data_IF_887377644898
#
_entry.id   IF_887377644898
#
_cell.length_a   1.000
_cell.length_b   1.000
_cell.length_c   1.000
_cell.angle_alpha   90.00
_cell.angle_beta   90.00
_cell.angle_gamma   90.00
#
_symmetry.space_group_name_H-M   'P 1'
#
loop_
_entity.id
_entity.type
_entity.pdbx_description
1 polymer ?
#
# COMPACT_ATOMS: atom_id res chain seq x y z
N UNK A 1 -20.38 7.53 14.68
CA UNK A 1 -19.10 7.29 14.71
C UNK A 1 -17.97 6.50 15.79
N UNK A 2 -17.75 6.70 16.76
CA UNK A 2 -17.43 5.75 17.82
C UNK A 2 -18.65 4.96 18.48
N UNK A 3 -19.83 5.01 18.52
CA UNK A 3 -20.87 4.06 19.09
C UNK A 3 -21.16 2.77 17.52
N UNK A 4 -20.71 3.03 16.61
CA UNK A 4 -21.23 2.78 15.54
C UNK A 4 -20.15 1.09 14.93
N UNK A 5 -18.59 1.52 15.63
CA UNK A 5 -18.20 0.93 15.98
C UNK A 5 -17.18 -0.03 17.06
N UNK A 6 -18.34 -0.01 17.78
CA UNK A 6 -17.85 -0.85 19.83
C UNK A 6 -16.53 0.01 20.04
N UNK A 7 -16.31 0.82 19.70
CA UNK A 7 -15.09 1.21 20.41
C UNK A 7 -15.72 1.86 22.21
N UNK A 8 -14.88 1.70 23.11
CA UNK A 8 -14.77 2.17 24.59
C UNK A 8 -14.42 3.24 24.31
N UNK A 9 -15.17 4.36 25.69
CA UNK A 9 -14.35 5.14 25.87
C UNK A 9 -13.23 5.08 26.93
N UNK A 10 -12.90 6.25 27.05
CA UNK A 10 -11.28 6.28 27.77
C UNK A 10 -11.70 6.62 29.28
N UNK A 11 -11.19 5.28 30.03
CA UNK A 11 -11.10 5.42 31.74
C UNK A 11 -9.82 6.26 32.05
N UNK A 12 -9.49 6.99 32.57
CA UNK A 12 -7.93 7.23 33.22
C UNK A 12 -7.65 6.30 34.05
N UNK A 13 -8.92 5.84 34.94
CA UNK A 13 -8.19 4.78 36.07
C UNK A 13 -7.73 3.49 35.65
N UNK A 14 -8.40 3.02 34.63
CA UNK A 14 -8.07 2.12 34.00
C UNK A 14 -7.20 1.90 32.75
N UNK A 15 -6.96 2.77 31.85
CA UNK A 15 -6.40 2.71 30.84
C UNK A 15 -5.64 3.54 30.90
N UNK A 16 -4.78 4.74 31.78
CA UNK A 16 -3.72 5.32 32.09
C UNK A 16 -2.39 4.18 32.11
N UNK A 17 -2.45 2.70 32.33
CA UNK A 17 -1.42 1.97 32.43
C UNK A 17 -1.42 1.57 30.60
N UNK A 18 -2.34 1.37 30.19
CA UNK A 18 -2.04 0.48 28.78
C UNK A 18 -1.13 1.35 27.95
N UNK A 19 -0.45 0.42 26.79
CA UNK A 19 0.56 0.87 25.61
C UNK A 19 -0.63 2.01 25.23
N UNK A 20 0.30 3.12 24.59
CA UNK A 20 -0.15 4.18 24.12
C UNK A 20 -1.35 4.59 24.77
N UNK A 21 -1.41 4.69 25.95
CA UNK A 21 -2.93 5.32 26.64
C UNK A 21 -2.68 6.69 26.61
N UNK A 22 -1.54 7.80 26.43
CA UNK A 22 -1.67 9.30 26.04
C UNK A 22 -2.89 9.39 24.54
N UNK A 23 -2.12 8.72 23.40
CA UNK A 23 -3.00 8.73 22.27
C UNK A 23 -4.11 8.43 22.65
N UNK A 24 -4.66 7.08 23.28
CA UNK A 24 -6.22 6.85 24.07
C UNK A 24 -6.94 7.95 24.69
N UNK A 25 -6.40 8.82 25.26
CA UNK A 25 -6.67 9.78 25.82
C UNK A 25 -6.98 10.56 24.96
N UNK A 26 -6.08 11.38 24.28
CA UNK A 26 -6.42 12.45 23.39
C UNK A 26 -7.27 12.17 22.39
N UNK A 27 -7.89 11.05 21.98
CA UNK A 27 -8.38 10.36 20.74
C UNK A 27 -9.84 9.96 21.97
N UNK A 28 -9.92 10.00 23.12
CA UNK A 28 -11.17 9.69 23.84
C UNK A 28 -11.26 8.27 23.83
N UNK A 29 -10.71 7.37 23.79
CA UNK A 29 -11.33 5.93 23.75
C UNK A 29 -10.12 5.09 24.72
N UNK A 30 -10.59 3.93 24.87
CA UNK A 30 -9.74 3.02 25.45
C UNK A 30 -8.31 2.66 25.02
N UNK A 31 -8.33 2.55 23.85
CA UNK A 31 -7.07 1.99 23.26
C UNK A 31 -6.92 2.78 22.07
N UNK A 32 -5.59 3.18 21.64
CA UNK A 32 -4.96 4.49 20.55
C UNK A 32 -5.57 3.60 19.30
N UNK A 33 -6.67 4.04 18.29
CA UNK A 33 -6.61 4.09 17.07
C UNK A 33 -5.73 4.23 16.01
N UNK A 34 -5.19 3.00 15.56
CA UNK A 34 -3.45 3.06 15.03
C UNK A 34 -4.15 2.00 13.42
N UNK A 35 -2.55 2.40 12.58
CA UNK A 35 -2.88 1.74 11.34
C UNK A 35 -2.84 0.05 11.86
N UNK A 36 -2.95 -1.03 10.91
CA UNK A 36 -2.76 -2.12 11.00
C UNK A 36 -0.92 -2.65 10.80
N UNK A 37 -0.29 -2.94 12.03
CA UNK A 37 0.99 -2.53 11.82
C UNK A 37 1.66 -4.16 12.81
N UNK A 38 1.41 -4.56 13.51
CA UNK A 38 1.55 -5.66 14.53
C UNK A 38 1.51 -7.00 13.77
N UNK A 39 2.48 -7.65 14.17
CA UNK A 39 2.45 -9.52 13.77
C UNK A 39 1.71 -9.87 14.32
N UNK A 40 0.42 -9.49 15.32
CA UNK A 40 -0.45 -10.24 16.13
C UNK A 40 -1.89 -9.58 15.43
N UNK A 41 -1.97 -8.42 15.24
CA UNK A 41 -2.85 -7.68 13.93
C UNK A 41 -2.80 -8.75 13.26
N UNK A 42 -1.73 -8.91 12.34
CA UNK A 42 -1.65 -9.17 10.35
C UNK A 42 -2.54 -10.67 11.20
N UNK A 43 -1.68 -11.47 12.00
CA UNK A 43 -2.28 -12.57 12.19
C UNK A 43 -3.58 -12.95 12.51
N UNK A 44 -4.11 -11.74 13.64
CA UNK A 44 -5.88 -12.13 13.75
C UNK A 44 -6.50 -11.96 12.58
N UNK A 45 -6.09 -10.41 11.55
CA UNK A 45 -6.93 -10.68 10.35
C UNK A 45 -6.75 -12.00 9.31
N UNK A 46 -5.91 -12.22 9.21
CA UNK A 46 -5.77 -13.32 8.65
C UNK A 46 -6.39 -14.71 9.21
N UNK A 47 -6.83 -15.13 10.33
CA UNK A 47 -7.73 -15.59 11.12
C UNK A 47 -8.94 -15.47 11.03
N UNK A 48 -9.18 -13.84 10.55
CA UNK A 48 -10.67 -13.46 10.64
C UNK A 48 -11.08 -13.70 9.43
N UNK A 49 -10.68 -13.32 8.22
CA UNK A 49 -10.65 -13.51 6.59
C UNK A 49 -11.05 -15.40 6.59
N UNK A 50 -10.18 -16.03 7.63
CA UNK A 50 -10.50 -17.30 7.10
C UNK A 50 -11.89 -18.09 7.84
N UNK A 51 -11.89 -17.26 9.32
CA UNK A 51 -12.97 -18.25 9.64
C UNK A 51 -14.45 -17.27 10.60
N UNK A 52 -14.41 -16.18 10.30
CA UNK A 52 -15.74 -15.18 11.15
C UNK A 52 -16.37 -14.85 9.64
N UNK A 53 -17.39 -14.94 9.61
CA UNK A 53 -18.29 -14.69 8.40
C UNK A 53 -18.49 -13.34 8.34
N UNK A 54 -18.25 -12.31 9.17
CA UNK A 54 -18.12 -10.84 8.71
C UNK A 54 -17.67 -10.58 7.77
N UNK A 55 -15.93 -11.15 7.33
CA UNK A 55 -15.03 -11.13 6.60
C UNK A 55 -15.00 -12.12 6.00
N UNK A 56 -15.73 -12.85 5.46
CA UNK A 56 -15.63 -14.09 4.68
C UNK A 56 -17.24 -13.85 4.54
N UNK A 57 -18.20 -12.94 3.85
CA UNK A 57 -19.23 -13.10 3.35
C UNK A 57 -18.94 -13.55 1.76
N UNK A 58 -19.60 -14.92 1.32
CA UNK A 58 -19.67 -15.33 0.38
C UNK A 58 -20.48 -14.51 -0.77
N UNK A 59 -20.78 -13.19 -0.54
CA UNK A 59 -20.94 -12.03 -1.28
C UNK A 59 -19.90 -11.15 -1.77
N UNK A 60 -19.94 -10.32 -2.48
CA UNK A 60 -18.56 -9.49 -3.48
C UNK A 60 -18.42 -8.64 -1.90
N UNK A 61 -19.52 -8.04 -1.35
CA UNK A 61 -18.83 -6.70 -0.30
C UNK A 61 -18.87 -7.50 1.33
N UNK A 62 -18.08 -6.88 1.59
CA UNK A 62 -17.67 -7.30 3.24
C UNK A 62 -18.76 -6.33 4.15
N UNK A 63 -19.43 -6.92 4.94
CA UNK A 63 -19.94 -5.94 6.32
C UNK A 63 -19.19 -5.36 7.12
N UNK A 64 -18.51 -3.80 6.40
CA UNK A 64 -17.45 -3.34 7.29
C UNK A 64 -18.16 -2.77 8.77
N UNK A 65 -19.05 -2.85 8.82
CA UNK A 65 -19.53 -2.20 10.36
C UNK A 65 -19.55 -3.50 11.18
N UNK A 66 -20.14 -4.61 10.76
CA UNK A 66 -19.98 -5.62 11.74
C UNK A 66 -17.91 -6.70 11.79
N UNK A 67 -17.64 -6.00 10.87
CA UNK A 67 -16.25 -6.39 11.16
C UNK A 67 -15.66 -5.72 12.24
N UNK A 68 -15.42 -4.13 11.79
CA UNK A 68 -15.34 -3.39 12.82
C UNK A 68 -15.17 -3.52 14.79
N UNK A 69 -16.76 -4.20 14.47
CA UNK A 69 -17.38 -4.49 15.96
C UNK A 69 -16.60 -5.62 16.39
N UNK A 70 -16.46 -6.77 15.72
CA UNK A 70 -15.95 -7.77 15.86
C UNK A 70 -13.82 -7.91 16.13
N UNK A 71 -13.66 -6.95 15.05
CA UNK A 71 -12.04 -6.78 15.49
C UNK A 71 -12.25 -6.05 16.74
N UNK A 72 -12.85 -4.67 16.98
CA UNK A 72 -12.93 -3.71 18.30
C UNK A 72 -13.09 -4.35 19.74
N UNK A 73 -13.86 -5.47 19.65
CA UNK A 73 -14.24 -6.52 20.24
C UNK A 73 -13.05 -7.57 21.00
N UNK A 74 -12.64 -7.64 19.97
CA UNK A 74 -11.37 -8.91 20.32
C UNK A 74 -9.90 -7.69 20.81
N UNK A 75 -9.61 -6.70 19.86
CA UNK A 75 -9.29 -5.47 20.57
C UNK A 75 -8.97 -5.51 22.38
N UNK A 76 -9.98 -4.89 22.76
CA UNK A 76 -10.82 -5.00 24.25
C UNK A 76 -10.04 -5.78 25.18
N UNK A 77 -9.95 -7.58 24.57
CA UNK A 77 -9.52 -8.29 25.02
C UNK A 77 -7.55 -8.77 25.05
N UNK A 78 -7.26 -7.67 23.64
CA UNK A 78 -5.74 -8.59 23.40
C UNK A 78 -4.95 -7.24 23.50
N UNK A 79 -4.17 -7.01 24.21
CA UNK A 79 -3.61 -5.71 24.38
C UNK A 79 -1.99 -5.38 23.42
N UNK A 80 -2.27 -6.97 22.61
CA UNK A 80 -1.36 -6.30 21.57
C UNK A 80 -2.02 -5.76 20.21
N UNK A 81 -3.50 -5.87 20.47
CA UNK A 81 -4.56 -5.67 19.16
C UNK A 81 -4.52 -3.91 19.53
N UNK A 82 -5.06 -3.06 18.54
CA UNK A 82 -5.25 -1.94 18.93
C UNK A 82 -6.64 -1.20 18.07
N UNK A 83 -7.50 -0.54 18.33
CA UNK A 83 -8.46 -0.29 17.64
C UNK A 83 -8.43 0.38 16.22
N UNK A 84 -9.36 -0.18 15.39
CA UNK A 84 -9.59 0.24 14.05
C UNK A 84 -10.68 0.50 13.64
N UNK A 85 -10.48 1.33 12.00
CA UNK A 85 -11.68 2.30 11.36
C UNK A 85 -11.72 1.57 10.39
N UNK A 86 -12.82 1.71 9.63
CA UNK A 86 -13.15 1.29 8.36
C UNK A 86 -12.42 1.19 7.74
N UNK A 87 -12.05 2.88 7.21
CA UNK A 87 -11.32 2.81 6.14
C UNK A 87 -9.76 1.80 6.23
N UNK A 88 -9.19 1.90 8.08
CA UNK A 88 -7.83 1.25 7.92
C UNK A 88 -8.10 -0.33 7.61
N UNK A 89 -8.96 -1.06 7.92
CA UNK A 89 -9.49 -2.26 7.46
C UNK A 89 -9.52 -2.28 5.84
N UNK A 90 -10.07 -1.47 5.51
CA UNK A 90 -10.04 -1.50 4.06
C UNK A 90 -8.94 -1.14 3.07
N UNK A 91 -8.10 -0.59 3.90
CA UNK A 91 -6.73 0.02 3.38
C UNK A 91 -5.46 -1.81 3.55
N UNK A 92 -5.68 -2.11 4.32
CA UNK A 92 -5.04 -3.33 4.73
C UNK A 92 -5.82 -4.34 4.37
N UNK A 93 -6.96 -4.49 3.94
CA UNK A 93 -7.59 -5.61 3.16
C UNK A 93 -6.75 -5.76 1.28
N UNK A 94 -6.90 -4.42 0.91
CA UNK A 94 -6.06 -3.92 -0.85
C UNK A 94 -4.56 -4.48 -0.47
N UNK A 95 -4.05 -3.96 0.65
CA UNK A 95 -2.55 -4.42 1.03
C UNK A 95 -3.02 -6.13 1.12
N UNK A 96 -3.46 -7.08 1.70
CA UNK A 96 -3.33 -8.49 2.06
C UNK A 96 -3.79 -8.73 1.02
N UNK A 97 -4.54 -8.81 -0.14
CA UNK A 97 -5.42 -9.21 -1.34
C UNK A 97 -3.60 -9.32 -2.54
N UNK A 98 -3.52 -8.25 -2.12
CA UNK A 98 -2.26 -7.93 -3.56
C UNK A 98 -1.24 -9.08 -2.64
N UNK A 99 -0.39 -9.08 -1.50
CA UNK A 99 0.22 -10.38 -0.73
C UNK A 99 -0.28 -11.33 -0.78
N UNK A 100 -1.69 -11.83 -0.72
CA UNK A 100 -1.87 -13.19 -1.11
C UNK A 100 -1.87 -13.59 -2.41
N UNK A 101 -2.19 -12.73 -3.66
CA UNK A 101 -2.08 -13.17 -5.03
C UNK A 101 -0.05 -13.13 -5.43
N UNK A 102 0.36 -12.54 -5.03
CA UNK A 102 1.80 -13.10 -4.60
C UNK A 102 2.38 -13.88 -4.37
N UNK A 103 1.99 -14.27 -2.81
CA UNK A 103 2.24 -15.47 -2.45
C UNK A 103 1.75 -16.80 -3.50
N UNK A 104 0.33 -16.56 -3.98
CA UNK A 104 -0.06 -17.35 -4.36
C UNK A 104 0.82 -18.08 -5.84
N UNK A 105 0.78 -16.93 -6.65
CA UNK A 105 1.88 -16.38 -7.57
C UNK A 105 3.20 -17.43 -7.44
N UNK A 106 3.54 -17.03 -6.55
CA UNK A 106 5.59 -17.79 -5.69
C UNK A 106 4.86 -19.09 -5.64
N UNK A 107 3.53 -19.20 -5.03
CA UNK A 107 3.65 -20.79 -4.50
C UNK A 107 3.40 -21.83 -6.00
N UNK A 108 2.39 -21.29 -7.21
CA UNK A 108 2.59 -21.81 -8.16
C UNK A 108 3.83 -21.97 -8.75
N UNK A 109 4.91 -20.74 -9.11
CA UNK A 109 5.65 -20.72 -9.72
C UNK A 109 6.82 -21.20 -9.37
N UNK A 110 6.83 -21.65 -8.02
CA UNK A 110 8.06 -22.65 -7.33
C UNK A 110 8.71 -23.57 -8.03
N UNK A 111 7.93 -24.42 -8.58
CA UNK A 111 8.89 -25.27 -9.02
C UNK A 111 9.58 -25.01 -10.22
N UNK A 112 9.12 -23.86 -11.84
CA UNK A 112 9.98 -23.15 -12.40
C UNK A 112 10.82 -22.74 -12.29
N UNK A 113 10.90 -21.93 -11.56
CA UNK A 113 11.79 -20.94 -10.62
C UNK A 113 12.93 -21.85 -9.96
N UNK A 114 12.86 -23.22 -9.56
CA UNK A 114 13.67 -23.57 -8.60
C UNK A 114 13.98 -24.68 -10.13
N UNK A 115 13.54 -24.81 -11.41
CA UNK A 115 14.44 -25.15 -12.52
C UNK A 115 15.23 -24.33 -12.84
N UNK A 116 15.06 -22.83 -12.88
CA UNK A 116 15.48 -22.04 -13.67
C UNK A 116 16.85 -21.87 -12.68
N UNK A 117 16.93 -21.87 -11.68
CA UNK A 117 17.84 -21.82 -10.40
C UNK A 117 18.88 -22.50 -10.29
N UNK A 118 18.24 -23.88 -10.46
CA UNK A 118 19.25 -25.27 -10.75
C UNK A 118 19.96 -25.64 -11.93
N UNK A 119 19.15 -24.44 -13.24
CA UNK A 119 20.18 -24.36 -14.57
C UNK A 119 21.34 -23.57 -14.50
N UNK A 120 20.86 -22.17 -13.51
CA UNK A 120 21.72 -21.19 -13.57
C UNK A 120 23.00 -21.46 -12.03
N UNK A 121 22.95 -22.06 -11.73
CA UNK A 121 23.67 -22.61 -10.41
C UNK A 121 25.10 -23.86 -11.64
N UNK A 122 24.24 -24.21 -12.34
CA UNK A 122 24.94 -25.69 -13.52
C UNK A 122 25.82 -24.63 -14.11
N UNK A 123 25.63 -23.34 -14.32
CA UNK A 123 26.29 -22.70 -15.73
C UNK A 123 27.97 -22.25 -15.42
N UNK A 124 27.06 -22.24 -13.77
CA UNK A 124 28.98 -21.33 -12.57
C UNK A 124 29.98 -22.24 -13.06
N UNK A 125 29.35 -23.77 -13.32
CA UNK A 125 30.99 -25.11 -13.21
C UNK A 125 31.43 -25.14 -14.43
N UNK A 126 30.67 -24.53 -15.41
CA UNK A 126 31.22 -24.64 -16.64
C UNK A 126 31.55 -23.23 -17.30
N UNK A 127 31.83 -22.34 -16.60
CA UNK A 127 32.32 -20.83 -16.60
C UNK A 127 33.95 -21.19 -16.79
N UNK A 128 34.53 -21.54 -18.03
CA UNK A 128 36.30 -21.28 -18.21
C UNK A 128 36.67 -19.75 -17.43
N UNK A 129 37.64 -20.17 -16.43
CA UNK A 129 38.26 -19.88 -15.56
C UNK A 129 38.59 -18.71 -16.23
N UNK A 130 37.81 -16.83 -16.31
CA UNK A 130 38.02 -16.00 -16.93
C UNK A 130 39.74 -15.81 -16.91
N UNK A 131 40.98 -15.30 -17.89
CA UNK A 131 41.67 -15.17 -17.83
C UNK A 131 42.29 -14.15 -16.70
N UNK A 132 42.32 -14.40 -15.41
CA UNK A 132 42.38 -13.85 -14.81
C UNK A 132 43.61 -11.76 -14.99
N UNK A 133 43.19 -10.84 -15.46
CA UNK A 133 43.97 -9.29 -15.94
C UNK A 133 44.81 -9.51 -14.51
N UNK A 134 45.87 -9.75 -14.97
CA UNK A 134 47.03 -9.38 -14.28
C UNK A 134 46.96 -8.00 -13.49
N UNK A 135 46.80 -8.06 -12.21
CA UNK A 135 46.59 -6.53 -11.85
C UNK A 135 47.52 -5.84 -11.99
N UNK A 136 47.97 -4.78 -12.73
CA UNK A 136 48.77 -3.59 -13.08
C UNK A 136 49.22 -3.11 -11.31
N UNK A 137 50.62 -3.57 -11.33
CA UNK A 137 50.30 -2.96 -9.75
C UNK A 137 50.60 -1.28 -10.20
N UNK A 138 49.04 -0.78 -9.37
CA UNK A 138 48.88 0.72 -8.32
C UNK A 138 49.72 1.92 -9.08
N UNK A 139 48.81 2.27 -10.19
CA UNK A 139 49.05 3.71 -10.67
C UNK A 139 48.73 4.71 -9.58
N UNK A 140 49.51 5.16 -8.71
CA UNK A 140 49.77 6.08 -7.72
C UNK A 140 48.46 6.92 -8.29
N UNK A 141 47.79 7.72 -7.51
CA UNK A 141 46.84 8.55 -7.70
C UNK A 141 47.74 9.88 -7.05
N UNK A 142 48.54 11.35 -8.23
CA UNK A 142 48.84 11.73 -7.53
C UNK A 142 48.07 12.98 -6.64
N UNK A 143 48.28 12.80 -5.54
CA UNK A 143 47.78 13.82 -4.47
C UNK A 143 47.12 15.41 -5.13
N UNK A 144 46.55 15.71 -5.02
CA UNK A 144 46.59 17.61 -4.89
C UNK A 144 45.06 17.76 -5.80
N UNK A 145 43.84 17.62 -4.80
CA UNK A 145 42.73 18.39 -4.94
C UNK A 145 41.92 18.95 -3.35
N UNK A 146 42.58 20.22 -3.46
CA UNK A 146 42.58 21.33 -2.30
C UNK A 146 40.75 21.64 -2.21
N UNK A 147 40.03 21.13 -1.36
CA UNK A 147 39.17 22.08 -1.78
C UNK A 147 38.72 23.45 -1.27
N UNK A 148 38.66 23.93 -1.61
CA UNK A 148 38.38 26.09 -1.10
C UNK A 148 37.44 25.46 0.04
N UNK A 149 37.93 25.59 1.38
CA UNK A 149 37.12 26.73 2.24
C UNK A 149 36.32 27.88 2.10
N UNK A 150 34.91 27.48 1.99
CA UNK A 150 34.37 28.82 1.33
C UNK A 150 32.99 28.83 2.63
N UNK A 151 33.44 29.39 3.50
CA UNK A 151 33.38 30.78 4.14
C UNK A 151 31.79 31.03 5.40
N UNK A 152 31.58 31.64 6.10
CA UNK A 152 30.32 31.76 6.56
C UNK A 152 29.71 32.87 6.28
N UNK A 153 28.23 31.96 6.25
CA UNK A 153 27.52 33.40 6.20
C UNK A 153 25.69 32.58 5.90
N UNK A 154 25.99 32.98 8.12
CA UNK A 154 24.15 32.81 8.28
C UNK A 154 23.99 34.38 7.71
N UNK A 155 22.54 34.73 7.16
CA UNK A 155 21.30 35.71 7.82
C UNK A 155 20.27 34.65 8.22
N UNK A 156 19.55 35.31 9.66
CA UNK A 156 18.23 35.77 9.70
C UNK A 156 16.99 35.25 9.87
N UNK A 157 16.77 34.96 10.78
CA UNK A 157 15.13 34.64 11.03
C UNK A 157 14.43 35.69 10.69
N UNK A 158 13.19 35.87 10.18
CA UNK A 158 12.49 36.80 9.73
C UNK A 158 10.78 36.18 9.75
N UNK A 159 10.25 35.93 10.58
CA UNK A 159 8.93 35.73 11.57
C UNK A 159 8.24 36.54 10.00
N UNK A 160 7.24 36.03 9.76
CA UNK A 160 5.91 36.74 9.33
C UNK A 160 4.61 35.58 9.54
N UNK A 161 4.18 35.95 11.04
CA UNK A 161 2.64 35.51 10.97
C UNK A 161 1.60 35.94 9.67
N UNK A 162 0.70 35.29 8.81
CA UNK A 162 -0.24 36.01 8.67
C UNK A 162 -1.65 35.31 8.44
N UNK A 163 -2.51 36.09 9.37
CA UNK A 163 -3.58 35.18 9.99
C UNK A 163 -4.72 35.74 8.86
N UNK A 164 -5.76 34.53 8.65
CA UNK A 164 -6.99 34.24 8.32
C UNK A 164 -7.66 35.67 7.16
N UNK A 165 -8.50 35.25 6.51
CA UNK A 165 -10.01 34.32 6.65
C UNK A 165 -10.12 33.68 5.32
N UNK A 166 -11.71 32.35 6.05
CA UNK A 166 -12.26 32.37 6.63
C UNK A 166 -13.40 33.09 5.60
N UNK A 167 -14.10 31.99 4.92
CA UNK A 167 -15.42 31.72 4.20
C UNK A 167 -16.83 30.45 4.16
N UNK A 168 -17.43 30.18 4.41
CA UNK A 168 -17.99 29.25 4.93
C UNK A 168 -19.01 29.27 3.71
N UNK A 169 -19.69 27.94 4.38
CA UNK A 169 -21.23 27.65 3.66
C UNK A 169 -21.30 26.32 2.64
N UNK A 170 -22.39 25.93 2.94
CA UNK A 170 -23.45 24.51 3.52
C UNK A 170 -23.86 23.45 2.63
N UNK A 171 -24.90 22.73 3.12
CA UNK A 171 -24.86 21.63 2.89
C UNK A 171 -26.19 21.54 1.94
N UNK A 172 -26.05 20.14 1.60
CA UNK A 172 -27.55 19.38 1.00
C UNK A 172 -28.02 18.48 1.30
N UNK A 173 -29.22 18.38 2.38
CA UNK A 173 -29.98 17.54 2.77
C UNK A 173 -31.41 17.08 1.56
N UNK A 174 -30.62 15.32 1.58
CA UNK A 174 -31.76 14.12 2.45
C UNK A 174 -33.31 14.32 1.09
N UNK A 175 -33.74 13.18 1.75
CA UNK A 175 -33.92 12.05 1.07
C UNK A 175 -35.05 11.20 0.41
N UNK A 176 -34.94 9.93 0.04
CA UNK A 176 -36.30 9.50 -0.33
C UNK A 176 -36.34 8.33 -0.23
N UNK A 177 -37.51 8.37 0.60
CA UNK A 177 -38.46 7.09 1.20
C UNK A 177 -38.45 5.21 0.77
N UNK A 178 -38.11 4.68 1.40
CA UNK A 178 -38.92 3.31 2.02
C UNK A 178 -39.22 2.25 0.28
N UNK A 179 -40.00 1.10 0.50
CA UNK A 179 -40.13 0.52 2.32
C UNK A 179 -39.59 -1.50 2.40
N UNK A 180 -39.35 -1.18 3.47
CA UNK A 180 -40.23 -2.29 4.14
C UNK A 180 -41.12 -3.76 3.35
N UNK A 181 -40.13 -4.80 3.87
CA UNK A 181 -40.60 -5.97 3.67
C UNK A 181 -40.01 -6.76 4.35
N UNK A 182 -40.74 -7.68 5.75
CA UNK A 182 -40.86 -8.50 6.26
C UNK A 182 -40.06 -9.58 6.31
N UNK A 183 -39.68 -10.54 6.80
CA UNK A 183 -39.55 -11.71 6.95
C UNK A 183 -40.17 -12.91 7.20
N UNK A 184 -40.96 -13.97 6.88
CA UNK A 184 -41.63 -15.05 7.71
C UNK A 184 -40.57 -15.69 8.73
N UNK A 185 -41.15 -16.17 9.33
CA UNK A 185 -40.74 -17.41 10.69
C UNK A 185 -41.02 -18.54 10.52
N UNK A 186 -39.74 -19.34 10.74
CA UNK A 186 -40.03 -20.65 10.21
C UNK A 186 -39.68 -21.11 11.53
N UNK A 187 -39.98 -22.36 12.34
CA UNK A 187 -40.55 -22.81 13.90
C UNK A 187 -39.45 -24.33 12.97
N UNK A 188 -39.04 -24.92 13.91
CA UNK A 188 -38.69 -26.50 14.17
C UNK A 188 -37.01 -26.35 13.66
N UNK A 189 -35.97 -27.40 14.52
CA UNK A 189 -36.31 -28.44 15.68
C UNK A 189 -35.33 -29.59 15.05
N UNK A 190 -34.91 -29.72 16.11
CA UNK A 190 -34.10 -31.43 16.57
C UNK A 190 -32.52 -31.23 16.36
N UNK A 191 -31.98 -31.50 17.26
CA UNK A 191 -30.79 -32.54 17.27
C UNK A 191 -30.38 -33.37 16.65
N UNK A 192 -29.14 -33.52 16.61
CA UNK A 192 -28.69 -34.58 15.79
C UNK A 192 -27.32 -34.56 15.78
N UNK A 193 -26.58 -35.71 16.46
CA UNK A 193 -25.38 -35.92 16.25
C UNK A 193 -24.65 -36.10 15.38
N UNK A 194 -23.86 -36.23 14.88
CA UNK A 194 -23.05 -37.03 14.23
C UNK A 194 -21.37 -36.74 13.60
N UNK A 195 -20.04 -37.30 14.26
CA UNK A 195 -19.21 -36.77 13.86
C UNK A 195 -18.56 -37.33 12.36
N UNK A 196 -17.11 -37.18 11.76
CA UNK A 196 -16.50 -37.54 11.44
C UNK A 196 -16.65 -37.37 9.69
N UNK A 197 -16.99 -36.69 9.21
CA UNK A 197 -17.31 -36.55 7.49
C UNK A 197 -16.53 -34.98 7.20
N UNK A 198 -16.07 -34.22 8.07
CA UNK A 198 -15.69 -32.69 7.50
C UNK A 198 -14.60 -32.81 7.00
N UNK A 199 -13.88 -33.76 6.10
CA UNK A 199 -12.20 -33.79 5.26
C UNK A 199 -12.89 -33.56 3.85
N UNK A 200 -14.00 -34.12 3.17
CA UNK A 200 -14.21 -34.49 1.84
C UNK A 200 -14.79 -33.00 1.36
N UNK A 201 -15.67 -32.12 1.90
CA UNK A 201 -16.78 -30.61 1.24
C UNK A 201 -15.54 -30.20 1.05
N UNK A 202 -14.28 -30.13 2.02
CA UNK A 202 -13.65 -28.35 2.02
C UNK A 202 -12.44 -28.95 1.07
N UNK A 203 -12.02 -30.07 0.97
CA UNK A 203 -11.37 -30.85 -0.44
C UNK A 203 -12.06 -30.20 -1.80
N UNK A 204 -13.37 -31.12 -1.99
CA UNK A 204 -14.34 -30.62 -3.15
C UNK A 204 -13.70 -28.93 -3.31
N UNK A 205 -14.18 -27.93 -2.26
CA UNK A 205 -14.19 -26.47 -2.19
C UNK A 205 -12.99 -26.07 -2.62
N UNK A 206 -12.02 -26.88 -2.01
CA UNK A 206 -10.84 -26.07 -2.66
C UNK A 206 -10.15 -26.50 -3.58
N UNK A 207 -10.49 -27.83 -4.32
CA UNK A 207 -10.59 -28.06 -5.63
C UNK A 207 -11.39 -27.34 -6.56
N UNK A 208 -12.83 -27.15 -6.48
CA UNK A 208 -13.27 -25.85 -7.53
C UNK A 208 -12.75 -24.40 -7.07
N UNK A 209 -12.26 -24.18 -5.87
CA UNK A 209 -11.60 -22.64 -5.95
C UNK A 209 -9.91 -22.33 -6.66
N UNK A 210 -9.30 -23.81 -6.96
CA UNK A 210 -8.35 -23.85 -7.68
C UNK A 210 -8.29 -23.65 -9.26
N UNK A 211 -9.72 -24.51 -9.47
CA UNK A 211 -10.16 -24.70 -11.04
C UNK A 211 -10.75 -23.28 -11.66
N UNK A 212 -11.74 -22.57 -10.41
CA UNK A 212 -11.92 -21.25 -11.13
C UNK A 212 -10.82 -19.83 -10.87
N UNK A 213 -9.38 -20.25 -10.39
CA UNK A 213 -8.63 -19.33 -10.43
C UNK A 213 -8.10 -19.71 -11.97
N UNK A 214 -7.63 -20.94 -12.37
CA UNK A 214 -7.04 -21.18 -13.41
C UNK A 214 -7.71 -21.18 -14.49
N UNK A 215 -9.05 -21.16 -14.57
CA UNK A 215 -10.35 -20.67 -15.92
C UNK A 215 -9.90 -19.29 -15.60
N UNK A 216 -10.09 -18.08 -14.61
CA UNK A 216 -9.84 -17.16 -14.58
C UNK A 216 -8.58 -15.78 -15.43
N UNK A 217 -7.40 -17.33 -15.08
CA UNK A 217 -6.44 -16.55 -15.72
C UNK A 217 -6.31 -16.84 -17.59
N UNK A 218 -6.64 -18.46 -18.18
CA UNK A 218 -6.79 -18.49 -19.10
C UNK A 218 -7.83 -18.11 -19.91
N UNK A 219 -9.18 -17.26 -19.67
CA UNK A 219 -10.07 -16.72 -20.43
C UNK A 219 -9.90 -15.16 -20.43
N UNK A 220 -8.71 -14.67 -19.24
CA UNK A 220 -8.34 -13.23 -19.41
C UNK A 220 -6.95 -12.80 -20.28
N UNK A 221 -7.09 -12.86 -21.43
CA UNK A 221 -5.89 -12.15 -22.36
C UNK A 221 -5.52 -11.14 -21.53
N UNK A 222 -4.14 -11.12 -21.67
CA UNK A 222 -3.34 -10.05 -20.41
C UNK A 222 -3.76 -8.55 -20.85
N UNK A 223 -4.88 -8.37 -20.32
CA UNK A 223 -5.13 -6.54 -20.53
C UNK A 223 -3.82 -6.12 -21.00
N UNK A 224 -3.65 -5.88 -22.26
CA UNK A 224 -2.82 -4.91 -22.80
C UNK A 224 -2.61 -4.24 -22.14
N UNK A 225 -1.28 -3.54 -21.34
CA UNK A 225 -1.20 -2.60 -20.46
C UNK A 225 -1.10 -1.10 -21.41
N UNK A 226 -2.25 -0.29 -20.91
CA UNK A 226 -2.17 1.21 -22.04
C UNK A 226 -0.17 0.90 -22.43
N UNK A 227 -0.02 1.34 -23.05
CA UNK A 227 1.57 1.20 -23.48
C UNK A 227 1.82 3.21 -23.15
N UNK A 228 2.70 3.29 -22.36
CA UNK A 228 2.48 4.87 -21.53
C UNK A 228 3.37 5.14 -22.99
N UNK A 229 2.94 6.95 -22.77
CA UNK A 229 3.14 7.21 -24.24
C UNK A 229 4.44 7.69 -24.03
N UNK A 230 5.48 7.69 -25.03
CA UNK A 230 6.82 7.80 -24.91
C UNK A 230 6.81 9.20 -24.41
N UNK A 231 8.27 9.51 -23.36
CA UNK A 231 8.43 10.78 -22.65
C UNK A 231 9.15 11.29 -23.55
N UNK A 232 9.51 12.73 -23.44
CA UNK A 232 9.43 13.81 -24.47
C UNK A 232 10.71 14.57 -23.28
N UNK A 233 11.78 15.08 -24.00
CA UNK A 233 12.73 15.75 -23.29
C UNK A 233 11.53 17.37 -22.61
N UNK A 234 12.28 17.11 -21.55
CA UNK A 234 11.29 18.28 -20.43
C UNK A 234 11.82 19.97 -20.42
N UNK A 235 13.04 20.29 -21.28
CA UNK A 235 13.52 21.56 -21.54
C UNK A 235 13.11 21.73 -22.96
N UNK A 236 13.13 21.11 -24.04
CA UNK A 236 13.19 21.19 -25.43
C UNK A 236 11.75 20.82 -25.99
N UNK A 237 11.22 19.57 -25.56
CA UNK A 237 9.76 18.70 -25.93
C UNK A 237 9.98 18.08 -26.94
N UNK A 238 11.03 17.44 -27.43
CA UNK A 238 11.29 17.05 -28.54
C UNK A 238 11.32 15.54 -28.39
N UNK A 239 11.24 14.67 -28.83
CA UNK A 239 11.08 12.80 -28.49
C UNK A 239 12.81 12.50 -28.76
N UNK A 240 13.13 12.77 -29.83
CA UNK A 240 14.79 12.15 -29.99
C UNK A 240 15.61 13.08 -29.61
N UNK A 241 15.53 13.85 -28.38
CA UNK A 241 16.48 14.47 -27.96
C UNK A 241 17.76 13.75 -26.64
N UNK A 242 18.99 13.46 -26.83
CA UNK A 242 19.41 13.21 -25.86
C UNK A 242 19.18 13.55 -24.41
N UNK A 243 18.67 15.00 -24.11
CA UNK A 243 18.03 15.48 -23.02
C UNK A 243 16.87 14.88 -22.30
N UNK A 244 16.16 13.49 -22.74
CA UNK A 244 15.01 13.28 -22.64
C UNK A 244 15.60 12.17 -21.10
N UNK A 245 16.71 11.50 -21.00
CA UNK A 245 17.11 11.08 -19.54
C UNK A 245 17.63 12.28 -18.69
N UNK A 246 18.03 13.38 -19.03
CA UNK A 246 18.60 14.48 -18.30
C UNK A 246 18.74 15.54 -18.91
N UNK A 247 17.71 17.03 -18.38
CA UNK A 247 18.24 17.97 -18.64
C UNK A 247 18.71 18.96 -19.27
N UNK A 248 19.96 18.73 -18.73
CA UNK A 248 21.26 19.39 -17.85
C UNK A 248 22.17 19.04 -19.31
N UNK A 249 21.70 18.29 -20.13
CA UNK A 249 22.57 17.58 -21.27
C UNK A 249 21.71 18.24 -22.69
N UNK A 250 20.72 18.58 -22.32
CA UNK A 250 19.37 19.13 -24.11
C UNK A 250 20.21 20.41 -24.46
N UNK A 251 21.34 19.83 -25.67
CA UNK A 251 21.50 21.13 -26.62
C UNK A 251 20.65 22.11 -27.07
N UNK A 252 19.19 21.82 -27.13
CA UNK A 252 18.19 22.62 -27.78
C UNK A 252 17.49 23.28 -26.70
N UNK A 253 17.41 25.00 -27.11
CA UNK A 253 16.92 25.64 -26.52
C UNK A 253 15.29 25.00 -25.41
N UNK A 254 14.84 25.74 -24.46
CA UNK A 254 13.80 25.71 -23.77
C UNK A 254 12.67 25.73 -24.43
N UNK A 255 11.90 25.17 -24.32
CA UNK A 255 10.09 24.92 -24.96
C UNK A 255 8.91 26.51 -24.80
N UNK A 256 9.50 26.98 -23.29
CA UNK A 256 8.87 27.69 -23.11
C UNK A 256 9.38 28.65 -22.68
N UNK A 257 10.71 28.93 -22.75
CA UNK A 257 11.25 30.62 -22.79
C UNK A 257 12.22 30.63 -23.56
N UNK A 258 12.63 29.90 -24.55
CA UNK A 258 13.80 29.96 -25.67
C UNK A 258 15.02 30.07 -25.09
N UNK A 259 15.12 30.09 -23.83
CA UNK A 259 16.41 30.29 -23.22
C UNK A 259 17.33 28.84 -23.44
N UNK A 260 18.86 28.62 -23.78
CA UNK A 260 19.59 27.72 -23.69
C UNK A 260 20.29 27.31 -22.19
N UNK A 261 20.44 28.02 -21.55
CA UNK A 261 20.57 28.08 -20.06
C UNK A 261 19.26 27.24 -19.38
N UNK A 262 18.29 27.35 -19.97
CA UNK A 262 17.07 27.48 -19.08
C UNK A 262 16.86 25.68 -18.82
N UNK A 263 16.94 25.30 -17.30
CA UNK A 263 16.37 23.98 -15.91
C UNK A 263 15.40 23.03 -17.01
N UNK A 264 15.01 23.61 -17.99
CA UNK A 264 13.22 23.31 -18.41
C UNK A 264 12.01 23.19 -17.46
N UNK A 265 11.08 22.76 -17.53
CA UNK A 265 9.73 22.22 -16.79
C UNK A 265 10.15 21.75 -15.26
N UNK A 266 9.64 21.88 -13.97
CA UNK A 266 10.15 21.33 -13.07
C UNK A 266 9.02 19.91 -13.00
N UNK A 267 9.78 18.70 -13.02
CA UNK A 267 8.94 17.68 -12.69
C UNK A 267 7.65 17.60 -11.50
N UNK A 268 7.97 18.27 -10.78
CA UNK A 268 7.29 18.24 -9.41
C UNK A 268 5.29 19.23 -9.95
N UNK A 269 5.81 19.79 -10.74
CA UNK A 269 4.63 21.18 -11.38
C UNK A 269 4.47 21.07 -12.90
N UNK A 270 4.00 19.92 -13.60
CA UNK A 270 4.21 19.66 -15.06
C UNK A 270 3.38 20.85 -15.89
N UNK A 271 2.44 21.32 -14.62
CA UNK A 271 0.99 22.52 -15.46
C UNK A 271 2.01 23.77 -15.58
N UNK A 272 2.57 23.93 -14.79
CA UNK A 272 3.81 25.50 -14.59
C UNK A 272 4.73 25.25 -15.82
N UNK A 273 4.80 26.57 -16.61
CA UNK A 273 6.28 26.93 -17.47
C UNK A 273 7.33 26.63 -16.60
N UNK A 274 8.27 26.61 -17.47
CA UNK A 274 10.14 26.93 -16.57
C UNK A 274 10.29 27.99 -15.90
N UNK A 275 9.55 29.29 -16.15
CA UNK A 275 9.78 30.76 -15.15
C UNK A 275 9.86 30.61 -14.01
N UNK A 276 8.15 30.00 -13.63
CA UNK A 276 7.34 30.24 -12.55
C UNK A 276 7.42 28.72 -12.14
N UNK A 277 7.78 27.90 -12.82
CA UNK A 277 8.00 26.40 -11.82
C UNK A 277 9.04 25.89 -10.73
N UNK A 278 9.96 26.99 -10.82
CA UNK A 278 11.72 26.63 -9.98
C UNK A 278 11.71 27.86 -8.92
N UNK A 279 10.78 28.97 -9.00
CA UNK A 279 10.52 29.36 -7.70
C UNK A 279 9.40 29.29 -6.55
#
# INVERSE_FOLDING_TARGET
MRTDSAMRGYDPIVDSRRKQSHLAQLQGVSKAVLPVHTHRERALFSNLMQRHPAFNTGTAELNWKEAIRVWNRIADQDDQVFYKLTEQLRAYLTKWKVNANIKNTESGTREDRSRVDDLVKNIDMTIPEVPRRHEQPNHTAPNGHRFPHGNEGSPSLHHHSSVLPGTPCHPNLNPTAGPSSSPPEHTNGASGSNSNHHTTVQSVMEAMSRKRVRETYEEREPAKRPKKAPRKCWKCGSFDCKGRKTPTICPNPCQDCSRLECRGRNSRRPTKKCDEAWD
#
